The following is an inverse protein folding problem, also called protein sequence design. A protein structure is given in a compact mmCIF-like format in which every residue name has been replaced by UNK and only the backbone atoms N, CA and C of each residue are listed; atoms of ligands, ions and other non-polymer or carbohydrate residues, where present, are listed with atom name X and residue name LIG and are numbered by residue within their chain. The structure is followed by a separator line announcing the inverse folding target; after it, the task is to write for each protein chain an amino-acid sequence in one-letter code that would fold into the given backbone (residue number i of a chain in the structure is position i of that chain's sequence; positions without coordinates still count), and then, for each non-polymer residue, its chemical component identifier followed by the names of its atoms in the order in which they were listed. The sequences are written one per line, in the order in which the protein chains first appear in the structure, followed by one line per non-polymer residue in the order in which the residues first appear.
data_IF_972919094789
#
_entry.id   IF_972919094789
#
_cell.length_a   1.000
_cell.length_b   1.000
_cell.length_c   1.000
_cell.angle_alpha   90.00
_cell.angle_beta   90.00
_cell.angle_gamma   90.00
#
_symmetry.space_group_name_H-M   'P 1'
#
loop_
_entity.id
_entity.type
_entity.pdbx_description
1 polymer ?
#
# COMPACT_ATOMS: atom_id res chain seq x y z
N UNK A 1 -4.65 -25.34 -33.03
CA UNK A 1 -5.02 -24.68 -32.35
C UNK A 1 -4.96 -24.81 -30.84
N UNK A 2 -3.89 -24.51 -29.94
CA UNK A 2 -3.88 -24.81 -28.88
C UNK A 2 -5.30 -24.08 -27.76
N UNK A 3 -6.18 -25.21 -27.14
CA UNK A 3 -6.96 -24.76 -26.23
C UNK A 3 -6.54 -23.90 -25.28
N UNK A 4 -7.08 -22.35 -25.32
CA UNK A 4 -7.03 -21.68 -24.43
C UNK A 4 -7.48 -22.25 -23.06
N UNK A 5 -6.34 -23.04 -22.19
CA UNK A 5 -7.25 -23.18 -20.60
C UNK A 5 -8.10 -22.45 -20.36
N UNK A 6 -9.64 -22.23 -20.37
CA UNK A 6 -10.10 -21.25 -19.92
C UNK A 6 -10.25 -21.49 -18.29
N UNK A 7 -10.08 -20.56 -17.42
CA UNK A 7 -9.83 -20.15 -16.36
C UNK A 7 -10.93 -20.65 -15.51
N UNK A 8 -10.35 -21.85 -14.34
CA UNK A 8 -11.76 -22.36 -13.64
C UNK A 8 -11.39 -21.32 -12.50
N UNK A 9 -12.46 -21.47 -10.84
CA UNK A 9 -12.35 -21.12 -9.95
C UNK A 9 -11.77 -22.41 -9.28
N UNK A 10 -10.58 -21.49 -8.40
CA UNK A 10 -10.01 -22.50 -7.59
C UNK A 10 -10.11 -22.52 -6.07
N UNK A 11 -10.17 -21.25 -5.48
CA UNK A 11 -10.59 -20.91 -4.40
C UNK A 11 -11.28 -19.76 -4.26
N UNK A 12 -12.31 -20.10 -3.05
CA UNK A 12 -12.93 -19.13 -2.65
C UNK A 12 -13.04 -18.70 -0.98
N UNK A 13 -12.87 -17.31 -0.84
CA UNK A 13 -12.87 -16.91 0.75
C UNK A 13 -13.33 -16.05 0.83
N UNK A 14 -14.08 -15.73 2.54
CA UNK A 14 -14.66 -14.82 3.00
C UNK A 14 -13.55 -14.14 4.26
N UNK A 15 -13.44 -13.08 4.15
CA UNK A 15 -12.58 -12.49 5.18
C UNK A 15 -13.33 -11.98 6.43
N UNK A 16 -12.58 -12.30 7.47
CA UNK A 16 -13.66 -11.60 8.76
C UNK A 16 -14.12 -10.72 8.81
N UNK A 17 -13.77 -9.81 7.83
CA UNK A 17 -14.72 -8.28 7.14
C UNK A 17 -15.91 -8.54 5.94
N UNK A 18 -15.98 -9.74 5.87
CA UNK A 18 -16.83 -9.79 5.05
C UNK A 18 -16.84 -9.87 3.31
N UNK A 19 -15.66 -9.60 3.27
CA UNK A 19 -15.06 -9.66 1.95
C UNK A 19 -14.63 -10.73 1.29
N UNK A 20 -15.43 -11.16 0.17
CA UNK A 20 -15.41 -11.90 -0.67
C UNK A 20 -14.28 -12.14 -1.81
N UNK A 21 -13.27 -12.81 -1.37
CA UNK A 21 -12.12 -12.70 -2.65
C UNK A 21 -12.06 -14.60 -3.16
N UNK A 22 -12.00 -14.23 -4.61
CA UNK A 22 -11.97 -15.42 -5.67
C UNK A 22 -10.72 -15.35 -5.79
N UNK A 23 -10.16 -16.61 -5.72
CA UNK A 23 -8.91 -17.46 -6.67
C UNK A 23 -9.13 -17.68 -7.82
N UNK A 24 -8.59 -17.51 -9.12
CA UNK A 24 -8.83 -18.49 -10.47
C UNK A 24 -7.63 -19.25 -10.60
N UNK A 25 -7.51 -20.52 -11.23
CA UNK A 25 -6.66 -21.15 -11.37
C UNK A 25 -5.15 -20.63 -12.38
N UNK A 26 -5.61 -19.40 -12.77
CA UNK A 26 -4.66 -18.75 -13.46
C UNK A 26 -3.51 -17.98 -12.83
N UNK A 27 -4.14 -18.52 -11.48
CA UNK A 27 -3.20 -17.19 -10.14
C UNK A 27 -3.73 -16.20 -9.85
N UNK A 28 -4.75 -15.63 -10.86
CA UNK A 28 -5.32 -14.18 -10.21
C UNK A 28 -6.28 -14.20 -9.15
N UNK A 29 -6.72 -13.13 -8.06
CA UNK A 29 -7.34 -13.16 -7.47
C UNK A 29 -8.07 -11.97 -7.15
N UNK A 30 -9.66 -12.30 -7.48
CA UNK A 30 -10.21 -10.76 -7.49
C UNK A 30 -11.16 -10.95 -6.02
N UNK A 31 -11.65 -9.58 -6.00
CA UNK A 31 -12.79 -9.06 -4.90
C UNK A 31 -13.56 -8.04 -5.56
N UNK A 32 -14.77 -8.33 -5.02
CA UNK A 32 -16.17 -7.40 -5.41
C UNK A 32 -16.22 -6.03 -4.73
N UNK A 33 -16.00 -4.98 -5.51
CA UNK A 33 -16.01 -3.95 -4.27
C UNK A 33 -17.51 -3.26 -4.34
N UNK A 34 -18.95 -3.33 -3.38
CA UNK A 34 -20.19 -2.68 -3.71
C UNK A 34 -19.98 -0.96 -3.80
N UNK A 35 -18.90 -0.32 -3.29
CA UNK A 35 -19.09 1.05 -3.18
C UNK A 35 -18.68 1.30 -4.89
N UNK A 36 -17.89 0.75 -5.48
CA UNK A 36 -17.42 1.06 -6.89
C UNK A 36 -18.18 0.38 -8.12
N UNK A 37 -19.08 -0.52 -7.50
CA UNK A 37 -19.63 -1.50 -8.47
C UNK A 37 -18.88 -2.51 -9.44
N UNK A 38 -17.28 -2.54 -8.95
CA UNK A 38 -16.66 -3.38 -9.50
C UNK A 38 -16.02 -4.31 -9.07
N UNK A 39 -15.74 -5.50 -10.17
CA UNK A 39 -14.44 -6.89 -9.55
C UNK A 39 -13.10 -6.02 -10.10
N UNK A 40 -11.96 -5.72 -8.76
CA UNK A 40 -11.26 -5.52 -8.47
C UNK A 40 -9.63 -6.80 -8.33
N UNK A 41 -8.81 -6.16 -9.41
CA UNK A 41 -8.01 -7.55 -9.29
C UNK A 41 -7.10 -7.75 -7.95
N UNK A 42 -6.75 -8.32 -7.06
CA UNK A 42 -6.06 -8.06 -6.08
C UNK A 42 -4.67 -8.91 -6.04
N UNK A 43 -4.47 -9.75 -6.55
CA UNK A 43 -3.28 -10.42 -6.76
C UNK A 43 -2.63 -11.02 -8.32
N UNK A 44 -2.02 -11.28 -8.38
CA UNK A 44 -1.76 -12.13 -9.43
C UNK A 44 -0.27 -12.39 -9.41
N UNK A 45 -0.15 -14.28 -9.91
CA UNK A 45 1.13 -14.98 -9.89
C UNK A 45 1.98 -14.24 -10.82
N UNK A 46 1.43 -13.62 -11.59
CA UNK A 46 2.59 -12.76 -13.22
C UNK A 46 2.55 -11.97 -12.66
N UNK A 47 2.39 -10.74 -11.30
CA UNK A 47 2.88 -9.31 -11.22
C UNK A 47 4.33 -8.88 -11.44
N UNK A 48 4.30 -8.27 -12.66
CA UNK A 48 5.74 -8.36 -12.64
C UNK A 48 6.18 -6.73 -11.72
N UNK A 49 4.90 -6.28 -11.74
CA UNK A 49 5.70 -5.12 -10.55
C UNK A 49 6.42 -5.67 -9.00
N UNK A 50 5.74 -7.01 -8.42
CA UNK A 50 6.25 -7.44 -7.69
C UNK A 50 7.36 -8.24 -7.39
N UNK A 51 7.74 -9.23 -8.97
CA UNK A 51 9.07 -9.25 -9.23
C UNK A 51 10.25 -8.67 -9.33
N UNK A 52 9.77 -6.74 -9.37
CA UNK A 52 11.06 -6.28 -10.41
C UNK A 52 11.36 -5.09 -8.94
N UNK A 53 10.24 -5.01 -7.86
CA UNK A 53 10.21 -3.95 -6.75
C UNK A 53 11.30 -4.31 -5.76
N UNK A 54 11.53 -3.80 -5.53
CA UNK A 54 13.22 -3.60 -4.02
C UNK A 54 12.49 -3.52 -2.75
N UNK A 55 11.05 -3.11 -2.37
CA UNK A 55 10.33 -2.78 -1.50
C UNK A 55 10.58 -3.90 -0.25
N UNK A 56 11.26 -4.81 0.05
CA UNK A 56 12.03 -5.76 1.27
C UNK A 56 13.04 -4.67 2.00
N UNK A 57 13.68 -3.62 0.87
CA UNK A 57 14.97 -2.82 1.12
C UNK A 57 14.21 -1.79 2.37
N UNK A 58 12.89 -1.76 2.65
CA UNK A 58 12.21 -1.12 3.45
C UNK A 58 11.23 -1.37 4.31
N UNK A 59 11.44 -2.80 4.51
CA UNK A 59 10.81 -3.28 5.62
C UNK A 59 11.22 -2.71 7.16
N UNK A 60 10.81 -2.86 7.75
CA UNK A 60 11.06 -3.28 9.25
C UNK A 60 12.37 -4.19 9.61
N UNK A 61 13.45 -3.76 10.41
CA UNK A 61 14.55 -4.90 11.33
C UNK A 61 13.39 -5.98 11.57
N UNK A 62 12.54 -5.76 12.22
CA UNK A 62 11.08 -6.97 12.84
C UNK A 62 9.93 -6.94 11.94
N UNK A 63 9.37 -7.90 10.99
CA UNK A 63 8.57 -8.34 10.39
C UNK A 63 7.66 -8.66 11.30
N UNK A 64 6.06 -7.90 10.95
CA UNK A 64 5.23 -8.19 12.07
C UNK A 64 4.81 -9.92 11.72
N UNK A 65 4.60 -10.34 12.81
CA UNK A 65 3.91 -11.94 12.64
C UNK A 65 2.84 -11.52 12.36
N UNK A 66 2.11 -11.21 11.36
CA UNK A 66 1.09 -11.49 10.96
C UNK A 66 0.71 -12.16 9.90
N UNK A 67 0.79 -13.75 10.21
CA UNK A 67 0.99 -14.71 9.37
C UNK A 67 -0.34 -14.76 8.74
N UNK A 68 -1.26 -14.53 9.42
CA UNK A 68 -2.87 -14.45 9.14
C UNK A 68 -3.50 -13.72 8.36
N UNK A 69 -2.75 -12.70 8.11
CA UNK A 69 -3.73 -11.34 7.45
C UNK A 69 -3.89 -11.95 6.09
N UNK A 70 -5.18 -11.39 5.50
CA UNK A 70 -5.34 -11.91 4.56
C UNK A 70 -4.82 -11.37 3.24
N UNK A 71 -3.85 -10.55 2.97
CA UNK A 71 -3.39 -9.83 1.85
C UNK A 71 -1.79 -10.82 1.84
N UNK A 72 -1.69 -11.46 2.94
CA UNK A 72 -0.66 -11.91 3.44
C UNK A 72 -0.68 -13.20 2.67
N UNK A 73 -1.34 -14.05 3.18
CA UNK A 73 -2.26 -15.50 2.81
C UNK A 73 -2.49 -14.93 1.17
N UNK A 74 -2.73 -14.33 0.79
CA UNK A 74 -3.00 -14.42 -0.84
C UNK A 74 -1.81 -14.04 -1.66
N UNK A 75 -0.99 -13.63 -1.38
CA UNK A 75 0.55 -13.65 -1.80
C UNK A 75 1.59 -14.42 -1.69
N UNK A 76 1.03 -15.39 -0.71
CA UNK A 76 1.91 -16.36 -0.52
C UNK A 76 1.44 -17.69 -1.63
N UNK A 77 0.31 -17.98 -1.27
CA UNK A 77 -0.04 -18.69 -2.45
C UNK A 77 0.82 -18.50 -4.31
N UNK A 78 0.66 -17.04 -4.26
CA UNK A 78 1.31 -16.47 -5.62
C UNK A 78 2.57 -16.97 -5.83
N UNK A 79 3.63 -16.84 -4.73
CA UNK A 79 5.20 -17.26 -4.65
C UNK A 79 5.55 -17.99 -5.62
N UNK A 80 5.55 -18.96 -5.96
CA UNK A 80 6.02 -20.12 -6.95
C UNK A 80 6.64 -19.42 -8.09
N UNK A 81 6.42 -18.37 -8.78
CA UNK A 81 6.94 -17.85 -9.85
C UNK A 81 7.96 -16.39 -10.22
N UNK A 82 9.11 -16.52 -9.51
CA UNK A 82 9.33 -14.79 -9.23
C UNK A 82 11.10 -14.74 -9.20
N UNK A 83 11.97 -15.76 -9.62
CA UNK A 83 13.30 -15.88 -9.63
C UNK A 83 14.14 -14.93 -10.76
N UNK A 84 13.28 -14.85 -11.76
CA UNK A 84 13.98 -14.28 -13.27
C UNK A 84 14.08 -12.65 -13.15
N UNK A 85 13.11 -12.17 -13.27
CA UNK A 85 12.79 -11.06 -13.48
C UNK A 85 13.47 -9.80 -12.02
N UNK A 86 13.94 -10.38 -11.01
CA UNK A 86 14.79 -9.88 -9.99
C UNK A 86 16.38 -9.66 -10.65
N UNK A 87 16.74 -10.29 -11.71
CA UNK A 87 17.77 -9.80 -12.42
C UNK A 87 17.77 -9.10 -13.60
N UNK A 88 16.71 -8.84 -14.45
CA UNK A 88 16.76 -7.82 -15.71
C UNK A 88 16.58 -6.52 -15.01
N UNK A 89 15.69 -6.22 -13.92
CA UNK A 89 15.49 -5.06 -13.67
C UNK A 89 16.58 -4.19 -12.38
N UNK A 90 17.75 -5.24 -11.86
CA UNK A 90 18.65 -4.30 -11.09
C UNK A 90 19.41 -3.60 -12.31
N UNK A 91 19.30 -4.03 -13.64
CA UNK A 91 20.33 -3.37 -14.52
C UNK A 91 19.35 -1.65 -14.81
N UNK A 92 17.90 -1.61 -14.76
CA UNK A 92 17.57 -0.25 -14.85
C UNK A 92 16.87 0.28 -13.51
N UNK A 93 17.82 0.57 -13.03
CA UNK A 93 17.08 1.55 -11.30
C UNK A 93 16.22 2.18 -11.47
N UNK A 94 15.88 3.26 -12.14
CA UNK A 94 14.21 4.03 -12.29
C UNK A 94 13.37 3.08 -12.66
N UNK A 95 13.34 2.08 -13.53
CA UNK A 95 11.97 1.51 -13.78
C UNK A 95 12.22 0.49 -12.55
N UNK A 96 13.50 0.32 -12.09
CA UNK A 96 13.02 -0.43 -10.17
C UNK A 96 12.46 0.15 -9.17
N UNK A 97 12.58 1.58 -9.68
CA UNK A 97 11.91 2.37 -8.50
C UNK A 97 10.78 2.77 -9.15
N UNK A 98 10.00 2.89 -10.32
CA UNK A 98 8.73 2.84 -11.04
C UNK A 98 7.51 1.58 -10.30
N UNK A 99 8.23 0.03 -10.73
CA UNK A 99 8.37 -0.72 -10.19
C UNK A 99 7.10 -0.83 -8.63
N UNK A 100 8.69 -0.48 -7.87
CA UNK A 100 8.78 -0.71 -6.25
C UNK A 100 7.29 0.20 -5.96
N UNK A 101 7.46 1.64 -6.36
CA UNK A 101 6.44 2.23 -6.13
C UNK A 101 5.28 1.97 -6.86
N UNK A 102 4.55 1.50 -7.89
CA UNK A 102 3.36 0.80 -8.79
C UNK A 102 3.04 -0.17 -7.60
N UNK A 103 3.89 -1.33 -7.33
CA UNK A 103 3.99 -2.71 -5.98
C UNK A 103 3.10 -1.83 -4.81
N UNK A 104 3.74 -1.40 -4.02
CA UNK A 104 3.18 -0.56 -3.01
C UNK A 104 2.28 0.02 -2.83
N UNK A 105 1.96 1.11 -3.89
CA UNK A 105 0.26 1.25 -3.99
C UNK A 105 -0.58 0.14 -4.55
N UNK A 106 -0.32 -0.64 -5.37
CA UNK A 106 -1.20 -1.50 -5.32
C UNK A 106 -1.66 -2.49 -3.80
N UNK A 107 -0.62 -2.33 -2.68
CA UNK A 107 -0.46 -3.07 -1.34
C UNK A 107 -1.47 -2.41 -0.49
N UNK A 108 -1.11 -1.23 -0.77
CA UNK A 108 -1.90 0.21 -0.05
C UNK A 108 -3.88 -0.40 -0.19
N UNK A 109 -4.34 -0.04 -1.86
CA UNK A 109 -4.98 -0.18 -2.43
C UNK A 109 -5.79 -1.87 -2.20
N UNK A 110 -5.21 -2.60 -1.94
CA UNK A 110 -5.34 -4.35 -1.92
C UNK A 110 -5.85 -3.85 -0.28
N UNK A 111 -5.04 -4.07 0.71
CA UNK A 111 -5.27 -3.82 1.98
C UNK A 111 -6.26 -2.79 2.43
N UNK A 112 -7.00 -2.08 1.73
CA UNK A 112 -8.08 -1.17 1.96
C UNK A 112 -9.55 -1.61 1.52
N UNK A 113 -9.09 -2.51 0.06
CA UNK A 113 -10.06 -3.28 -0.59
C UNK A 113 -10.64 -4.20 0.56
N UNK A 114 -9.28 -5.24 0.67
CA UNK A 114 -9.99 -6.17 2.05
C UNK A 114 -10.18 -5.61 3.21
N UNK A 115 -10.13 -4.63 3.89
CA UNK A 115 -10.31 -3.57 5.14
C UNK A 115 -9.74 -4.44 5.78
N UNK A 116 -8.34 -4.42 5.80
CA UNK A 116 -7.40 -4.85 6.88
C UNK A 116 -6.74 -3.97 7.41
N UNK A 117 -7.39 -3.29 8.40
CA UNK A 117 -6.20 -2.11 9.04
C UNK A 117 -4.76 -2.32 9.51
N UNK A 118 -4.28 -3.80 9.52
CA UNK A 118 -3.29 -3.93 10.26
C UNK A 118 -2.14 -4.16 8.95
N UNK A 119 -2.82 -4.30 8.05
CA UNK A 119 -1.80 -4.91 6.42
C UNK A 119 -1.91 -3.16 6.26
N UNK A 120 -3.04 -2.62 5.90
CA UNK A 120 -2.93 -0.99 5.66
C UNK A 120 -1.75 -0.11 6.15
N UNK A 121 -2.03 -0.21 7.35
CA UNK A 121 -0.96 0.41 8.48
C UNK A 121 0.71 0.40 8.70
N UNK A 122 0.66 -1.40 7.92
CA UNK A 122 2.05 -1.92 7.85
C UNK A 122 2.53 -1.27 5.97
N UNK A 123 1.40 -1.63 5.06
CA UNK A 123 2.33 -1.15 3.83
C UNK A 123 1.92 0.62 4.00
N UNK A 124 1.27 1.16 4.35
CA UNK A 124 1.87 2.49 4.84
C UNK A 124 3.37 3.03 4.97
N UNK A 125 3.42 2.61 6.51
CA UNK A 125 4.77 2.59 6.93
C UNK A 125 6.09 1.88 6.27
N UNK A 126 5.61 1.17 5.41
CA UNK A 126 6.79 1.13 4.29
C UNK A 126 6.76 1.93 2.89
N UNK A 127 5.66 2.20 2.58
CA UNK A 127 5.73 2.99 1.43
C UNK A 127 6.27 4.33 1.98
N UNK A 128 6.34 5.24 2.92
CA UNK A 128 6.21 5.78 3.53
C UNK A 128 8.21 5.97 3.61
N UNK A 129 8.56 5.04 4.56
CA UNK A 129 10.00 4.68 4.61
C UNK A 129 10.50 4.47 3.30
N UNK A 130 10.22 3.94 2.06
CA UNK A 130 10.48 4.25 0.36
C UNK A 130 10.41 5.31 0.42
N UNK A 131 9.37 6.29 0.36
CA UNK A 131 9.44 7.83 -0.20
C UNK A 131 10.57 8.34 0.79
N UNK A 132 10.72 8.10 1.83
CA UNK A 132 12.04 8.84 2.41
C UNK A 132 13.13 8.66 2.15
N UNK A 133 13.56 7.35 1.49
CA UNK A 133 15.06 6.58 0.90
C UNK A 133 14.98 6.64 -0.47
N UNK A 134 14.13 7.33 -1.16
CA UNK A 134 14.04 8.02 -2.37
C UNK A 134 13.83 9.47 -2.64
N UNK A 135 13.98 9.95 -1.48
CA UNK A 135 13.44 11.73 -1.50
C UNK A 135 12.59 12.18 -1.81
N UNK A 136 11.21 11.20 -2.36
CA UNK A 136 10.21 11.73 -3.04
C UNK A 136 9.18 12.81 -2.15
N UNK A 137 9.94 13.82 -2.11
CA UNK A 137 8.81 15.30 -1.17
C UNK A 137 7.58 15.59 -1.76
N UNK A 138 7.52 15.56 -3.31
CA UNK A 138 5.91 15.91 -3.34
C UNK A 138 5.20 14.55 -2.92
N UNK A 139 5.42 13.11 -3.11
CA UNK A 139 4.29 12.26 -2.97
C UNK A 139 4.32 12.64 -1.26
N UNK A 140 5.37 12.57 -0.38
CA UNK A 140 5.12 12.37 0.83
C UNK A 140 4.29 13.67 1.60
N UNK A 141 4.19 14.91 0.78
CA UNK A 141 3.95 16.51 0.69
C UNK A 141 2.06 15.82 1.03
N UNK A 142 1.59 15.31 -0.23
CA UNK A 142 0.39 14.62 -0.56
C UNK A 142 -0.09 13.82 0.26
N UNK A 143 0.74 12.57 0.71
CA UNK A 143 0.61 11.59 2.21
C UNK A 143 0.49 12.73 3.39
N UNK A 144 1.08 13.43 3.57
CA UNK A 144 0.68 14.13 4.93
C UNK A 144 -0.36 15.21 4.67
N UNK A 145 -0.68 15.83 3.91
CA UNK A 145 -1.76 16.44 3.39
C UNK A 145 -3.09 16.23 3.67
N UNK A 146 -3.23 14.62 3.31
CA UNK A 146 -4.17 13.83 3.44
C UNK A 146 -4.29 13.26 4.62
N UNK A 147 -2.98 13.07 5.51
CA UNK A 147 -3.18 12.04 6.47
C UNK A 147 -3.56 13.57 7.87
N UNK A 148 -2.90 14.36 7.65
CA UNK A 148 -3.18 16.17 8.86
C UNK A 148 -5.05 16.05 8.20
N UNK A 149 -5.38 16.31 7.25
CA UNK A 149 -6.63 16.63 6.78
C UNK A 149 -6.72 18.50 6.30
N UNK A 150 -7.68 18.76 5.68
CA UNK A 150 -7.84 20.25 5.24
C UNK A 150 -7.21 21.16 6.68
N UNK A 151 -6.52 22.20 6.20
CA UNK A 151 -6.02 23.51 7.53
C UNK A 151 -7.45 23.80 7.10
N UNK A 152 -8.54 24.33 8.55
CA UNK A 152 -9.61 24.87 8.22
C UNK A 152 -9.17 26.48 8.15
N UNK A 153 -9.00 26.85 6.42
CA UNK A 153 -9.06 27.77 5.91
C UNK A 153 -9.68 28.51 4.40
N UNK A 154 -10.46 27.19 4.37
CA UNK A 154 -11.80 27.48 2.93
C UNK A 154 -13.08 26.47 3.44
N UNK A 155 -14.17 27.69 3.13
CA UNK A 155 -15.66 27.04 3.62
C UNK A 155 -15.74 26.74 1.83
N UNK A 156 -15.13 25.50 1.92
CA UNK A 156 -15.44 24.75 0.55
C UNK A 156 -15.80 23.52 1.03
N UNK A 157 -17.31 23.04 0.97
CA UNK A 157 -17.82 22.10 1.27
C UNK A 157 -18.15 20.75 0.32
N UNK A 158 -16.82 20.90 -0.37
CA UNK A 158 -16.94 19.32 -1.34
C UNK A 158 -15.66 18.43 -1.62
N UNK A 159 -15.41 18.44 -0.18
CA UNK A 159 -14.57 17.99 0.06
C UNK A 159 -14.50 17.10 1.57
N UNK A 160 -15.37 15.73 1.88
CA UNK A 160 -15.56 15.34 3.24
C UNK A 160 -14.46 14.83 3.46
N UNK A 161 -13.21 15.30 3.85
CA UNK A 161 -12.43 14.67 4.81
C UNK A 161 -12.65 13.73 5.72
N UNK A 162 -11.94 12.86 5.83
CA UNK A 162 -12.53 11.55 6.90
C UNK A 162 -11.30 11.50 7.94
N UNK A 163 -11.47 11.63 9.17
CA UNK A 163 -10.79 11.43 9.77
C UNK A 163 -9.96 10.34 10.46
N UNK A 164 -10.72 9.22 9.11
CA UNK A 164 -10.12 7.94 9.96
C UNK A 164 -10.49 6.69 8.68
N UNK A 165 -9.22 6.01 8.80
CA UNK A 165 -9.21 4.68 7.38
C UNK A 165 -9.41 3.99 8.22
N UNK A 166 -10.34 2.87 7.93
CA UNK A 166 -10.49 1.43 8.23
C UNK A 166 -10.61 1.69 10.10
N UNK A 167 -10.89 2.72 10.56
CA UNK A 167 -10.92 2.78 11.98
C UNK A 167 -9.46 2.91 12.58
N UNK A 168 -8.43 3.06 12.10
CA UNK A 168 -7.29 4.13 12.12
C UNK A 168 -7.72 5.49 12.49
N UNK A 169 -7.24 6.11 13.10
CA UNK A 169 -7.17 7.72 13.12
C UNK A 169 -5.72 7.90 11.97
N UNK A 170 -5.98 9.20 11.12
CA UNK A 170 -5.07 9.39 10.16
C UNK A 170 -4.22 10.39 10.92
N UNK A 171 -4.13 10.74 12.03
CA UNK A 171 -3.15 11.59 12.98
C UNK A 171 -2.30 10.88 13.48
N UNK A 172 -2.77 10.14 14.35
CA UNK A 172 -1.69 8.54 14.88
C UNK A 172 -0.65 8.04 13.68
N UNK A 173 -1.76 7.80 12.34
CA UNK A 173 -0.90 7.06 11.27
C UNK A 173 0.50 8.38 10.61
N UNK A 174 0.23 9.82 10.79
CA UNK A 174 0.87 10.59 10.86
C UNK A 174 1.82 10.74 11.40
N UNK A 175 1.62 10.66 13.15
CA UNK A 175 2.67 10.85 14.50
C UNK A 175 3.32 9.36 13.69
N UNK A 176 2.92 8.31 13.56
CA UNK A 176 4.09 7.03 13.24
C UNK A 176 4.90 7.48 11.98
N UNK A 177 4.79 8.67 10.68
CA UNK A 177 5.57 8.94 9.69
C UNK A 177 6.19 9.89 9.87
N UNK A 178 6.12 10.59 10.74
CA UNK A 178 7.23 12.06 11.22
C UNK A 178 8.36 11.87 11.79
N UNK A 179 8.50 10.57 12.67
CA UNK A 179 9.93 10.29 12.91
C UNK A 179 10.45 9.21 11.95
N UNK A 180 9.74 8.85 10.86
CA UNK A 180 10.17 8.26 9.42
C UNK A 180 11.00 9.41 8.33
N UNK A 181 9.61 10.58 8.30
CA UNK A 181 10.60 11.70 7.44
C UNK A 181 11.99 12.15 7.98
N UNK A 182 11.58 12.05 9.78
CA UNK A 182 12.77 12.95 10.65
C UNK A 182 14.42 12.25 10.06
N UNK A 183 14.23 10.98 9.96
CA UNK A 183 14.98 10.25 9.86
C UNK A 183 16.12 10.65 8.36
N UNK A 184 15.86 11.54 7.92
CA UNK A 184 16.54 11.94 6.50
C UNK A 184 16.71 13.13 6.73
N UNK A 185 17.85 13.86 6.59
CA UNK A 185 18.62 15.41 6.85
C UNK A 185 17.45 16.52 5.62
N UNK A 186 17.68 15.54 4.52
CA UNK A 186 16.70 16.60 3.36
C UNK A 186 15.28 16.79 3.50
N UNK A 187 14.84 15.86 4.08
CA UNK A 187 13.71 16.31 4.41
C UNK A 187 13.11 16.91 5.80
N UNK A 188 13.95 17.73 6.86
CA UNK A 188 13.97 18.18 7.83
C UNK A 188 12.55 19.70 7.72
N UNK A 189 12.64 19.83 6.50
CA UNK A 189 11.92 21.09 6.43
C UNK A 189 10.74 20.94 5.97
N UNK A 190 10.15 19.30 5.42
CA UNK A 190 9.03 18.48 5.30
C UNK A 190 8.57 18.44 6.99
N UNK A 191 9.41 18.01 7.64
CA UNK A 191 9.20 17.40 9.16
C UNK A 191 8.71 18.45 9.95
N UNK A 192 9.61 19.30 9.77
CA UNK A 192 9.60 20.59 10.52
C UNK A 192 8.16 21.19 10.51
N UNK A 193 7.65 21.82 9.03
CA UNK A 193 6.14 21.70 8.96
C UNK A 193 5.04 21.15 9.71
N UNK A 194 4.77 20.18 9.09
CA UNK A 194 4.19 18.98 9.68
C UNK A 194 4.18 18.47 10.93
N UNK A 195 4.95 18.77 11.20
CA UNK A 195 4.89 18.69 13.43
C UNK A 195 4.52 19.49 14.04
N UNK A 196 4.58 21.12 13.19
CA UNK A 196 4.36 22.14 13.56
C UNK A 196 2.37 22.48 13.12
N UNK A 197 2.00 22.09 11.98
CA UNK A 197 0.82 22.08 11.95
C UNK A 197 0.11 20.55 12.33
N UNK A 198 0.60 19.59 12.81
CA UNK A 198 0.44 18.28 13.48
C UNK A 198 0.17 19.09 15.29
N UNK A 199 0.82 19.30 15.63
CA UNK A 199 0.82 20.56 17.26
C UNK A 199 -0.54 21.50 17.48
N UNK A 200 -0.36 22.00 15.87
CA UNK A 200 -1.92 23.12 16.05
C UNK A 200 -3.03 22.32 16.04
N UNK A 201 -3.25 21.17 15.48
CA UNK A 201 -4.62 20.26 15.29
C UNK A 201 -5.10 19.68 16.53
N UNK A 202 -3.60 19.24 17.55
CA UNK A 202 -4.37 18.47 18.74
C UNK A 202 -4.61 19.64 19.91
N UNK A 203 -4.29 20.88 19.54
CA UNK A 203 -4.39 22.27 20.20
C UNK A 203 -5.99 22.62 20.48
#
# INVERSE_FOLDING_TARGET
MSGVNKPTLSRIVLTEMGVPVLTLSNGKSYTYNPNMVCWMLLDSSTNILRQCSDHSNSYPSELPQNQDAPLSQLQRLSQRSGIQAKNIFQTYPSLQKQSTLGHLETQLATAITLKSSKEYKFWLLTYSRYLVQEVLENRLRELCEDLLGPVPRSDDESIQWQATVLGLSKLDLLEDILPIIGSNLKLQRLYSEFQEQMEMVER
#
